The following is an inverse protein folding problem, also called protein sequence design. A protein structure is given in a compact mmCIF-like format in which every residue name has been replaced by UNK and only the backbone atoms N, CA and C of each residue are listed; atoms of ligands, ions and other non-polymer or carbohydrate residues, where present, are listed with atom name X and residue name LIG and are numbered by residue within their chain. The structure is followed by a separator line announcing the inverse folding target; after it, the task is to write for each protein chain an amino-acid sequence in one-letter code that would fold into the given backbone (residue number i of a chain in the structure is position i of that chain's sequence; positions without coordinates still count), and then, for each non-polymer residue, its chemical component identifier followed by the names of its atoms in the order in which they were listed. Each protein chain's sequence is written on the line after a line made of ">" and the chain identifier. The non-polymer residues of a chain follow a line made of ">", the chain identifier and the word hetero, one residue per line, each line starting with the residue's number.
data_IF_421723916512
#
_entry.id   IF_421723916512
#
_cell.length_a   1.000
_cell.length_b   1.000
_cell.length_c   1.000
_cell.angle_alpha   90.00
_cell.angle_beta   90.00
_cell.angle_gamma   90.00
#
_symmetry.space_group_name_H-M   'P 1'
#
loop_
_entity.id
_entity.type
_entity.pdbx_description
1 polymer ?
#
# COMPACT_ATOMS: atom_id res chain seq x y z
N UNK A 1 -1.20 2.87 9.54
CA UNK A 1 -0.46 2.25 8.37
C UNK A 1 -1.59 0.77 8.32
N UNK A 2 -2.13 0.33 7.54
CA UNK A 2 -3.42 -0.79 7.17
C UNK A 2 -3.06 -1.89 8.27
N UNK A 3 -1.96 -2.48 7.83
CA UNK A 3 -1.61 -4.22 9.16
C UNK A 3 -1.37 -4.07 10.36
N UNK A 4 -0.95 -2.83 10.94
CA UNK A 4 -1.02 -2.30 12.61
C UNK A 4 -2.46 -1.80 13.02
N UNK A 5 -2.88 -1.33 11.91
CA UNK A 5 -4.48 -0.80 12.06
C UNK A 5 -5.05 -1.89 12.51
N UNK A 6 -5.13 -3.07 12.12
CA UNK A 6 -5.71 -4.28 12.01
C UNK A 6 -5.51 -4.94 13.18
N UNK A 7 -3.84 -5.09 13.18
CA UNK A 7 -3.43 -5.58 14.70
C UNK A 7 -3.92 -4.60 16.39
N UNK A 8 -3.98 -3.45 16.01
CA UNK A 8 -4.41 -2.72 17.16
C UNK A 8 -6.07 -2.19 17.21
N UNK A 9 -6.66 -3.45 16.45
CA UNK A 9 -8.24 -3.60 16.26
C UNK A 9 -9.16 -1.52 16.08
N UNK A 10 -8.12 -1.36 14.97
CA UNK A 10 -8.95 0.20 14.35
C UNK A 10 -9.00 -0.36 13.03
N UNK A 11 -10.12 -0.38 12.53
CA UNK A 11 -10.89 -0.45 11.43
C UNK A 11 -11.51 1.12 10.68
N UNK A 12 -10.72 1.45 10.32
CA UNK A 12 -10.81 2.95 9.74
C UNK A 12 -11.49 2.82 8.07
N UNK A 13 -11.67 3.88 7.33
CA UNK A 13 -12.00 3.66 5.90
C UNK A 13 -10.91 3.35 4.82
N UNK A 14 -9.25 4.34 5.52
CA UNK A 14 -8.36 3.01 4.69
C UNK A 14 -8.17 1.75 4.99
N UNK A 15 -8.73 0.86 6.08
CA UNK A 15 -8.41 -0.15 6.14
C UNK A 15 -9.74 -0.81 5.42
N UNK A 16 -10.70 -0.63 5.40
CA UNK A 16 -12.12 -1.10 4.32
C UNK A 16 -11.59 -0.77 3.10
N UNK A 17 -11.29 0.08 2.51
CA UNK A 17 -10.82 0.77 1.45
C UNK A 17 -9.81 -0.23 0.89
N UNK A 18 -8.48 -0.58 1.17
CA UNK A 18 -7.70 -1.44 1.31
C UNK A 18 -7.89 -3.49 1.00
N UNK A 19 -9.27 -3.52 2.12
CA UNK A 19 -9.75 -4.94 1.82
C UNK A 19 -11.19 -4.57 0.86
N UNK A 20 -11.10 -4.38 0.13
CA UNK A 20 -12.37 -4.00 -0.68
C UNK A 20 -12.47 -5.33 -2.03
N UNK A 21 -10.88 -5.05 -2.01
CA UNK A 21 -10.34 -6.19 -3.84
C UNK A 21 -10.46 -7.54 -3.21
N UNK A 22 -10.46 -8.45 -1.76
CA UNK A 22 -10.43 -9.09 -1.35
C UNK A 22 -11.85 -10.06 -1.39
N UNK A 23 -12.35 -11.09 -1.78
CA UNK A 23 -13.44 -11.58 -1.82
C UNK A 23 -13.12 -12.82 -0.29
N UNK A 24 -14.17 -13.84 -0.44
CA UNK A 24 -13.85 -14.62 0.67
C UNK A 24 -12.85 -15.73 -0.30
N UNK A 25 -11.93 -16.75 0.94
CA UNK A 25 -10.90 -17.01 0.42
C UNK A 25 -9.42 -16.54 1.50
N UNK A 26 -8.63 -18.06 0.81
CA UNK A 26 -6.97 -17.46 1.25
C UNK A 26 -6.20 -16.60 0.50
N UNK A 27 -5.42 -15.51 1.23
CA UNK A 27 -4.61 -14.80 0.33
C UNK A 27 -3.29 -14.83 0.65
N UNK A 28 -2.25 -15.72 0.08
CA UNK A 28 -1.46 -15.84 0.49
C UNK A 28 -0.07 -14.84 0.20
N UNK A 29 1.00 -14.23 0.68
CA UNK A 29 2.33 -13.05 -0.04
C UNK A 29 1.89 -11.93 -0.30
N UNK A 30 0.54 -11.52 0.89
CA UNK A 30 0.19 -9.72 1.18
C UNK A 30 0.65 -8.93 1.75
N UNK A 31 1.26 -7.73 1.51
CA UNK A 31 1.20 -6.90 2.38
C UNK A 31 2.93 -7.36 2.46
N UNK A 32 3.82 -7.56 1.55
CA UNK A 32 5.21 -8.05 2.11
C UNK A 32 6.49 -6.96 2.11
N UNK A 33 7.47 -7.01 3.58
CA UNK A 33 7.85 -5.73 3.96
C UNK A 33 9.30 -6.93 3.79
N UNK A 34 10.60 -6.45 3.40
CA UNK A 34 11.87 -7.02 3.50
C UNK A 34 12.53 -5.24 4.15
N UNK A 35 13.01 -5.91 5.40
CA UNK A 35 14.29 -4.25 5.74
C UNK A 35 15.99 -5.02 6.28
N UNK A 36 16.38 -4.12 5.94
CA UNK A 36 17.71 -4.34 6.44
C UNK A 36 18.52 -3.09 6.64
N UNK A 37 19.15 -3.07 7.75
CA UNK A 37 20.13 -2.36 8.88
C UNK A 37 21.13 -1.96 8.10
N UNK A 38 21.70 -1.23 7.83
CA UNK A 38 23.06 -1.06 7.21
C UNK A 38 23.37 0.23 7.87
N UNK A 39 24.30 0.80 8.26
CA UNK A 39 25.92 1.30 9.44
C UNK A 39 25.04 2.76 9.45
N UNK A 40 24.33 3.46 8.91
CA UNK A 40 23.20 4.77 9.08
C UNK A 40 22.28 4.82 8.80
N UNK A 41 21.67 4.01 7.57
CA UNK A 41 20.25 4.03 7.20
C UNK A 41 19.70 2.62 6.93
N UNK A 42 17.88 2.42 7.08
CA UNK A 42 17.61 1.32 6.44
C UNK A 42 17.42 1.20 5.06
N UNK A 43 17.22 0.03 4.54
CA UNK A 43 16.64 -0.33 3.43
C UNK A 43 15.96 -1.10 3.57
N UNK A 44 14.71 -0.38 3.20
CA UNK A 44 13.03 -1.03 3.06
C UNK A 44 12.75 -1.36 1.21
N UNK A 45 12.64 -2.38 1.34
CA UNK A 45 11.84 -3.16 0.19
C UNK A 45 9.97 -3.25 0.59
N UNK A 46 9.72 -2.53 -0.35
CA UNK A 46 7.63 -3.37 -0.26
C UNK A 46 7.12 -3.98 -1.35
N UNK A 47 6.00 -4.54 -1.30
CA UNK A 47 4.80 -5.22 -1.73
C UNK A 47 4.46 -3.78 -2.13
N UNK A 48 2.98 -3.80 -3.52
CA UNK A 48 2.93 -2.78 -3.98
C UNK A 48 1.84 -1.98 -2.82
N UNK A 49 1.16 -2.82 -2.07
CA UNK A 49 0.09 -2.70 -1.09
C UNK A 49 0.42 -1.31 -0.53
N UNK A 50 2.09 -1.58 -0.12
CA UNK A 50 2.44 -0.04 0.97
C UNK A 50 2.67 1.24 -0.10
N UNK A 51 2.78 1.20 -1.37
CA UNK A 51 2.91 2.45 -2.61
C UNK A 51 2.03 3.79 -2.01
N UNK A 52 0.67 3.62 -1.63
CA UNK A 52 0.06 5.24 -0.92
C UNK A 52 0.77 5.36 0.45
N UNK A 53 0.75 4.30 1.40
CA UNK A 53 1.11 5.02 2.53
C UNK A 53 2.93 5.43 2.69
N UNK A 54 3.62 4.85 1.87
CA UNK A 54 5.06 5.51 1.67
C UNK A 54 4.99 6.82 1.06
N UNK A 55 4.65 6.96 -0.18
CA UNK A 55 4.36 8.12 -0.94
C UNK A 55 3.56 9.01 0.46
N UNK A 56 2.95 8.69 0.97
CA UNK A 56 2.24 9.74 1.79
C UNK A 56 2.99 10.25 3.23
N UNK A 57 4.11 8.88 3.64
CA UNK A 57 4.72 9.16 4.82
C UNK A 57 6.24 10.32 4.10
N UNK A 58 6.47 9.43 3.17
CA UNK A 58 7.71 9.91 2.79
C UNK A 58 7.53 11.85 2.19
N UNK A 59 6.27 12.11 1.89
CA UNK A 59 5.88 13.41 1.53
C UNK A 59 5.83 14.22 2.79
N UNK A 60 5.34 13.95 3.81
CA UNK A 60 5.14 14.24 5.14
C UNK A 60 6.57 15.05 5.84
N UNK A 61 7.95 14.24 5.18
CA UNK A 61 8.86 14.69 5.59
C UNK A 61 10.02 16.26 4.99
N UNK A 62 9.10 16.05 3.30
CA UNK A 62 9.85 16.97 2.37
C UNK A 62 9.54 18.70 2.19
N UNK A 63 8.38 19.33 3.02
CA UNK A 63 8.25 20.39 4.02
C UNK A 63 8.17 21.49 2.65
N UNK A 64 8.18 21.07 1.49
CA UNK A 64 7.85 22.47 0.32
C UNK A 64 7.78 21.27 -1.50
N UNK A 65 8.31 22.38 -2.42
CA UNK A 65 7.93 21.17 -3.68
C UNK A 65 9.25 20.10 -3.70
N UNK A 66 8.92 19.02 -4.60
CA UNK A 66 9.72 18.31 -4.86
C UNK A 66 9.46 17.98 -6.10
N UNK A 67 10.62 17.24 -6.70
CA UNK A 67 10.65 16.53 -7.88
C UNK A 67 9.58 15.17 -7.90
N UNK A 68 8.84 15.24 -8.66
CA UNK A 68 7.99 13.54 -8.51
C UNK A 68 8.13 13.13 -10.12
N UNK A 69 8.86 11.75 -9.64
CA UNK A 69 8.30 11.03 -11.28
C UNK A 69 7.40 9.25 -10.78
N UNK A 70 6.43 8.98 -11.62
CA UNK A 70 6.05 7.85 -12.09
C UNK A 70 4.66 8.26 -12.16
N UNK A 71 3.82 7.18 -11.67
CA UNK A 71 2.21 7.25 -12.27
C UNK A 71 1.22 7.00 -11.23
N UNK A 72 0.30 7.75 -11.53
CA UNK A 72 -1.10 8.04 -10.92
C UNK A 72 -1.86 7.00 -12.12
N UNK A 73 -2.85 5.56 -11.06
CA UNK A 73 -3.21 4.54 -11.78
C UNK A 73 -4.99 4.90 -11.37
N UNK A 74 -5.68 5.11 -12.10
CA UNK A 74 -7.07 4.72 -11.26
C UNK A 74 -8.21 4.43 -12.67
N UNK A 75 -9.25 4.00 -12.21
CA UNK A 75 -10.43 3.38 -12.89
C UNK A 75 -11.42 5.17 -13.10
N UNK A 76 -10.75 5.96 -12.65
CA UNK A 76 -11.41 7.22 -12.75
C UNK A 76 -10.48 8.33 -13.77
N UNK A 77 -10.77 8.74 -14.41
CA UNK A 77 -10.47 10.22 -15.40
C UNK A 77 -9.99 10.96 -14.39
N UNK A 78 -8.67 11.62 -13.87
CA UNK A 78 -8.25 12.85 -12.96
C UNK A 78 -7.54 13.83 -13.66
N UNK A 79 -7.69 13.95 -14.89
CA UNK A 79 -6.86 15.04 -15.61
C UNK A 79 -7.63 16.00 -15.19
N UNK A 80 -8.81 17.19 -14.73
CA UNK A 80 -9.53 17.96 -13.82
C UNK A 80 -9.20 17.73 -12.84
N UNK A 81 -8.45 16.74 -12.40
CA UNK A 81 -8.72 16.92 -10.61
C UNK A 81 -6.89 17.18 -10.16
N UNK A 82 -6.40 16.75 -11.17
CA UNK A 82 -4.60 16.84 -10.81
C UNK A 82 -4.09 18.70 -11.62
N UNK A 83 -4.07 19.11 -10.51
CA UNK A 83 -3.28 20.69 -10.34
C UNK A 83 -2.06 21.16 -11.02
N UNK A 84 -1.04 19.80 -10.81
CA UNK A 84 -0.12 19.98 -11.61
C UNK A 84 -0.12 19.24 -13.08
N UNK A 85 1.28 19.64 -13.81
CA UNK A 85 1.56 19.20 -14.95
C UNK A 85 1.77 18.29 -15.14
N UNK A 86 1.08 16.92 -15.93
CA UNK A 86 0.99 15.66 -16.52
C UNK A 86 2.08 15.42 -17.72
N UNK A 87 3.14 14.54 -17.79
CA UNK A 87 3.44 13.96 -18.83
C UNK A 87 3.00 13.64 -19.99
N UNK A 88 1.80 12.37 -19.72
CA UNK A 88 1.21 11.77 -20.95
C UNK A 88 0.22 11.09 -19.85
N UNK A 89 -1.28 11.22 -20.38
CA UNK A 89 -2.30 10.63 -19.95
C UNK A 89 -2.50 8.89 -20.96
N UNK A 90 -2.57 8.06 -20.53
CA UNK A 90 -2.53 5.95 -20.89
C UNK A 90 -4.16 5.68 -20.70
N UNK A 91 -4.70 5.38 -21.16
CA UNK A 91 -6.19 4.49 -21.02
C UNK A 91 -5.75 3.28 -21.47
N UNK A 92 -6.17 1.74 -20.70
CA UNK A 92 -6.33 0.54 -21.15
C UNK A 92 -6.97 -0.38 -20.46
N UNK A 93 -8.12 -0.84 -21.07
CA UNK A 93 -9.32 -1.24 -20.02
C UNK A 93 -10.50 -1.00 -19.13
N UNK A 94 -10.26 0.43 -19.27
CA UNK A 94 -10.84 1.34 -18.04
C UNK A 94 -10.24 1.41 -17.33
N UNK A 95 -8.74 0.93 -17.38
CA UNK A 95 -7.77 1.66 -16.14
C UNK A 95 -6.97 2.61 -16.88
N UNK A 96 -7.14 3.53 -15.81
CA UNK A 96 -6.33 5.30 -16.47
C UNK A 96 -4.76 5.11 -16.06
N UNK A 97 -3.97 5.47 -16.95
CA UNK A 97 -2.33 5.85 -16.07
C UNK A 97 -2.15 7.29 -16.69
N UNK A 98 -1.77 8.12 -15.46
CA UNK A 98 -1.37 9.31 -15.34
C UNK A 98 0.29 9.83 -15.15
N UNK A 99 0.92 9.83 -16.22
CA UNK A 99 2.47 10.48 -16.05
C UNK A 99 2.66 11.28 -15.32
N UNK A 100 3.64 11.15 -14.61
CA UNK A 100 3.61 12.42 -13.41
C UNK A 100 5.69 12.35 -13.92
N UNK A 101 5.66 13.61 -13.93
CA UNK A 101 7.46 13.75 -14.28
C UNK A 101 7.29 15.65 -14.05
N UNK A 102 7.45 15.99 -12.40
CA UNK A 102 6.85 17.31 -12.74
C UNK A 102 7.48 17.48 -11.18
N UNK A 103 7.32 18.92 -11.05
CA UNK A 103 7.90 19.70 -9.82
C UNK A 103 6.51 20.18 -8.92
N UNK A 104 6.26 19.22 -7.55
CA UNK A 104 4.72 19.67 -6.96
C UNK A 104 4.53 19.77 -5.78
N UNK A 105 4.21 20.82 -5.22
CA UNK A 105 3.96 20.72 -3.36
C UNK A 105 3.07 19.59 -2.90
N UNK A 106 3.58 19.03 -1.89
CA UNK A 106 3.36 17.32 -1.27
C UNK A 106 1.71 17.84 -1.09
N UNK A 107 0.88 18.73 -0.78
CA UNK A 107 -0.62 19.00 -0.31
C UNK A 107 -1.07 18.75 -1.89
N UNK A 108 -0.80 18.99 -2.58
CA UNK A 108 -1.64 18.77 -3.73
C UNK A 108 -1.70 17.79 -4.32
N UNK A 109 -0.53 16.31 -3.78
CA UNK A 109 -1.02 15.04 -3.98
C UNK A 109 -1.47 14.48 -2.98
N UNK A 110 -1.22 15.31 -1.93
CA UNK A 110 -2.42 14.67 -0.63
C UNK A 110 -3.56 14.80 -0.59
N UNK A 111 -4.42 16.08 -1.26
CA UNK A 111 -6.08 16.27 -1.71
C UNK A 111 -6.40 15.71 -2.94
N UNK A 112 -4.93 15.04 -3.76
CA UNK A 112 -5.66 13.28 -4.58
C UNK A 112 -5.98 12.66 -3.89
N UNK A 113 -4.84 11.91 -2.85
CA UNK A 113 -4.88 10.75 -1.99
C UNK A 113 -6.30 10.44 -1.20
N UNK A 114 -6.75 12.04 -0.64
CA UNK A 114 -7.40 12.09 0.20
C UNK A 114 -9.18 12.44 -0.50
N UNK A 115 -8.84 12.44 -1.81
CA UNK A 115 -10.30 12.80 -2.44
C UNK A 115 -10.46 11.31 -2.98
N UNK A 116 -9.28 10.96 -3.56
CA UNK A 116 -9.51 9.63 -4.05
C UNK A 116 -8.53 8.32 -3.44
N UNK A 117 -9.05 7.93 -2.48
CA UNK A 117 -8.47 6.92 -2.08
C UNK A 117 -8.25 5.82 -2.56
N UNK A 118 -8.82 5.35 -3.24
CA UNK A 118 -8.79 4.11 -4.17
C UNK A 118 -7.72 4.30 -5.27
N UNK A 119 -7.37 5.37 -5.39
CA UNK A 119 -6.50 5.88 -6.88
C UNK A 119 -5.02 5.03 -5.99
N UNK A 120 -4.48 4.44 -7.21
CA UNK A 120 -2.62 3.85 -7.03
C UNK A 120 -1.78 5.02 -7.39
N UNK A 121 -0.79 5.36 -6.06
CA UNK A 121 0.28 6.65 -6.28
C UNK A 121 1.42 6.00 -6.31
N UNK A 122 1.99 5.30 -7.65
CA UNK A 122 2.94 4.87 -7.69
C UNK A 122 4.13 5.79 -7.74
N UNK A 123 4.80 6.96 -7.46
CA UNK A 123 5.28 8.35 -6.88
C UNK A 123 6.80 7.92 -6.38
N UNK A 124 7.87 8.45 -7.11
CA UNK A 124 9.50 8.23 -7.03
C UNK A 124 9.84 9.49 -6.91
N UNK A 125 10.31 9.41 -5.77
CA UNK A 125 11.06 10.95 -5.44
C UNK A 125 11.87 10.85 -4.42
N UNK A 126 12.87 11.87 -3.66
CA UNK A 126 14.05 12.24 -2.93
C UNK A 126 13.93 13.16 -1.82
N UNK A 127 13.74 13.05 -0.32
CA UNK A 127 13.68 14.18 0.04
C UNK A 127 15.31 14.01 0.88
N UNK A 128 15.61 14.67 2.03
CA UNK A 128 16.99 15.49 2.69
C UNK A 128 17.52 13.62 3.25
N UNK A 129 16.84 12.88 3.95
CA UNK A 129 17.26 11.81 4.47
C UNK A 129 16.73 10.40 4.23
N UNK A 130 15.73 10.58 2.55
CA UNK A 130 15.52 9.08 2.43
C UNK A 130 15.54 9.47 0.41
N UNK A 131 15.48 8.06 -0.01
CA UNK A 131 15.27 7.76 -1.39
C UNK A 131 14.05 6.69 -1.55
N UNK A 132 12.88 7.41 -2.17
CA UNK A 132 11.68 6.22 -2.02
C UNK A 132 11.53 6.09 -3.86
N UNK A 133 11.59 5.06 -4.39
CA UNK A 133 11.65 4.59 -5.80
C UNK A 133 10.38 3.34 -5.45
N UNK A 134 9.35 3.72 -6.88
CA UNK A 134 8.61 2.58 -6.82
C UNK A 134 8.04 2.41 -8.01
N UNK A 135 7.82 1.36 -8.69
CA UNK A 135 7.43 0.65 -9.91
C UNK A 135 6.70 1.36 -10.61
N UNK A 136 6.55 2.30 -11.81
CA UNK A 136 6.01 3.17 -12.87
C UNK A 136 4.52 2.59 -13.38
N UNK A 137 4.18 1.30 -12.74
CA UNK A 137 3.67 0.43 -13.29
C UNK A 137 2.37 -0.06 -12.15
N UNK A 138 1.01 -0.41 -13.31
CA UNK A 138 -0.11 -0.78 -12.04
C UNK A 138 0.59 -1.96 -11.32
N UNK A 139 -0.13 -2.17 -10.19
CA UNK A 139 0.01 -3.55 -9.29
C UNK A 139 -0.35 -4.77 -10.47
N UNK A 140 0.30 -6.11 -10.46
CA UNK A 140 -0.69 -7.11 -11.13
C UNK A 140 -1.33 -7.82 -10.26
N UNK A 141 -2.47 -7.95 -10.13
CA UNK A 141 -2.82 -9.20 -9.35
C UNK A 141 -2.79 -10.64 -9.65
N UNK A 142 -1.25 -10.93 -8.80
CA UNK A 142 -1.21 -12.59 -8.40
C UNK A 142 -2.85 -13.10 -8.22
N UNK A 143 -2.85 -13.89 -9.93
CA UNK A 143 -4.52 -14.92 -9.44
C UNK A 143 -3.87 -15.46 -8.63
N UNK A 144 -4.76 -16.51 -7.62
CA UNK A 144 -4.33 -17.81 -6.84
C UNK A 144 -4.06 -18.61 -8.02
N UNK A 145 -2.74 -19.32 -7.61
CA UNK A 145 -1.89 -20.49 -9.18
C UNK A 145 -1.52 -20.25 -9.90
N UNK A 146 -0.68 -18.84 -10.11
CA UNK A 146 0.36 -18.44 -11.18
C UNK A 146 1.42 -18.04 -9.74
N UNK A 147 1.89 -19.10 -9.39
CA UNK A 147 3.43 -18.92 -8.68
C UNK A 147 4.39 -18.76 -9.40
N UNK A 148 4.90 -17.76 -9.41
CA UNK A 148 6.59 -17.53 -10.60
C UNK A 148 7.01 -18.94 -9.09
N UNK A 149 7.93 -19.52 -9.81
CA UNK A 149 9.03 -20.31 -8.86
C UNK A 149 9.39 -19.47 -8.02
N UNK A 150 9.83 -18.32 -7.94
CA UNK A 150 10.33 -17.75 -6.64
C UNK A 150 9.22 -16.92 -5.46
N UNK A 151 7.55 -17.29 -6.07
CA UNK A 151 6.72 -16.59 -5.18
C UNK A 151 6.57 -14.78 -5.28
N UNK A 152 5.38 -14.49 -4.88
CA UNK A 152 5.53 -12.91 -4.87
C UNK A 152 7.21 -12.22 -3.80
N UNK A 153 7.45 -11.00 -4.52
CA UNK A 153 8.65 -10.51 -4.04
C UNK A 153 8.14 -8.92 -3.25
N UNK A 154 9.13 -8.41 -2.69
CA UNK A 154 8.78 -7.54 -2.01
C UNK A 154 9.81 -6.24 -2.85
N UNK A 155 9.39 -5.91 -4.02
CA UNK A 155 10.47 -5.59 -4.93
C UNK A 155 9.51 -4.41 -5.66
N UNK A 156 8.51 -4.38 -5.42
CA UNK A 156 7.67 -3.10 -6.27
C UNK A 156 8.20 -1.38 -5.65
N UNK A 157 8.59 -1.70 -4.10
CA UNK A 157 8.70 -0.16 -3.46
C UNK A 157 9.95 -0.32 -2.94
N UNK A 158 10.97 0.78 -3.22
CA UNK A 158 12.69 0.99 -2.65
C UNK A 158 12.21 1.78 -1.55
N UNK A 159 12.47 1.71 -0.56
CA UNK A 159 13.12 3.19 0.00
C UNK A 159 14.19 2.88 1.20
N UNK A 160 14.81 4.17 0.48
CA UNK A 160 16.38 4.85 1.76
C UNK A 160 16.01 5.18 2.72
N UNK A 161 16.56 5.39 3.93
CA UNK A 161 15.99 6.31 4.81
C UNK A 161 16.53 5.90 6.50
N UNK A 162 16.84 7.74 6.95
CA UNK A 162 17.42 7.48 7.98
C UNK A 162 16.54 7.47 9.71
N UNK A 163 14.95 7.41 9.35
CA UNK A 163 14.35 8.21 9.90
C UNK A 163 13.84 6.53 10.46
N UNK A 164 13.93 6.62 11.65
CA UNK A 164 13.67 5.10 12.24
C UNK A 164 12.18 5.48 12.80
N UNK A 165 11.41 6.43 13.18
CA UNK A 165 9.65 6.45 13.04
C UNK A 165 9.31 5.46 12.06
N UNK A 166 9.81 6.28 10.64
CA UNK A 166 9.49 4.99 9.40
C UNK A 166 9.40 3.37 9.53
N UNK A 167 10.57 3.36 10.30
CA UNK A 167 11.04 1.69 10.52
C UNK A 167 10.66 1.09 10.99
N UNK A 168 10.24 2.11 12.61
CA UNK A 168 9.17 1.39 13.51
C UNK A 168 8.01 0.88 13.55
N UNK A 169 7.03 2.03 12.07
CA UNK A 169 5.66 2.08 12.02
C UNK A 169 5.43 0.78 11.01
N UNK A 170 6.83 0.57 9.86
CA UNK A 170 6.06 -0.68 9.00
C UNK A 170 7.09 -1.78 9.69
N UNK A 171 7.50 -2.06 10.65
CA UNK A 171 8.43 -3.14 11.37
C UNK A 171 7.41 -3.41 13.10
N UNK A 172 6.19 -2.47 13.25
CA UNK A 172 5.47 -2.46 14.29
C UNK A 172 6.03 -3.18 15.74
N UNK A 173 6.10 -4.21 15.34
CA UNK A 173 6.44 -5.44 16.53
C UNK A 173 7.75 -6.05 16.39
N UNK A 174 8.89 -5.32 15.43
CA UNK A 174 10.08 -5.54 15.65
C UNK A 174 11.31 -4.38 16.44
N UNK A 175 11.69 -4.76 17.78
CA UNK A 175 12.68 -4.31 17.89
C UNK A 175 14.14 -2.99 17.50
N UNK A 176 14.54 -4.60 17.00
CA UNK A 176 15.92 -4.71 16.06
C UNK A 176 15.94 -6.04 15.37
N UNK A 177 16.71 -5.39 14.11
CA UNK A 177 17.39 -6.14 12.78
C UNK A 177 18.64 -5.80 12.39
N UNK A 178 18.99 -6.91 11.94
CA UNK A 178 19.99 -6.69 10.71
C UNK A 178 19.26 -6.93 9.59
N UNK A 179 18.64 -7.90 9.59
CA UNK A 179 17.59 -8.39 8.65
C UNK A 179 16.44 -9.14 9.13
N UNK A 180 15.18 -8.24 8.32
CA UNK A 180 13.56 -8.83 8.41
C UNK A 180 13.05 -9.09 6.98
N UNK A 181 11.69 -10.13 7.39
CA UNK A 181 11.24 -10.09 6.25
C UNK A 181 9.63 -10.50 6.41
N UNK A 182 8.91 -9.87 6.83
CA UNK A 182 7.79 -10.17 6.67
C UNK A 182 6.62 -10.14 5.53
N UNK A 183 5.75 -11.35 5.72
CA UNK A 183 4.84 -11.58 5.11
C UNK A 183 3.54 -11.63 5.46
N UNK A 184 2.06 -11.78 5.06
CA UNK A 184 0.98 -12.01 5.83
C UNK A 184 0.29 -12.62 4.72
N UNK A 185 -0.60 -13.47 5.39
CA UNK A 185 -1.79 -14.06 5.44
C UNK A 185 -2.87 -13.78 5.39
N UNK A 186 -3.97 -13.27 4.41
CA UNK A 186 -5.36 -12.89 4.60
C UNK A 186 -6.35 -14.37 4.69
N UNK A 187 -6.73 -14.49 5.11
CA UNK A 187 -8.31 -15.57 5.17
C UNK A 187 -9.44 -14.75 5.45
N UNK A 188 -10.14 -14.60 4.16
CA UNK A 188 -11.37 -14.03 4.40
C UNK A 188 -12.77 -14.83 4.66
N UNK A 189 -13.47 -15.01 5.91
CA UNK A 189 -14.22 -16.22 6.25
C UNK A 189 -15.34 -15.97 5.67
N UNK A 190 -15.42 -14.53 5.75
CA UNK A 190 -16.92 -14.17 5.43
C UNK A 190 -16.97 -12.73 4.96
N UNK A 191 -17.98 -12.52 4.25
CA UNK A 191 -18.63 -10.86 4.15
C UNK A 191 -19.69 -10.04 4.78
N UNK A 192 -19.38 -9.46 5.64
CA UNK A 192 -20.68 -8.45 6.44
C UNK A 192 -21.14 -7.52 5.75
N UNK A 193 -22.39 -8.01 5.26
CA UNK A 193 -23.08 -6.89 3.95
C UNK A 193 -24.13 -6.10 4.56
N UNK A 194 -24.64 -4.42 4.14
CA UNK A 194 -25.13 -3.73 4.95
C UNK A 194 -26.71 -4.31 5.20
N UNK A 195 -27.02 -3.36 6.14
CA UNK A 195 -28.80 -4.24 6.33
C UNK A 195 -29.63 -3.48 5.57
N UNK A 196 -29.50 -2.65 4.45
CA UNK A 196 -30.43 -1.94 4.00
C UNK A 196 -29.97 -2.92 2.36
N UNK A 197 -29.62 -3.87 2.03
CA UNK A 197 -29.42 -4.39 0.26
C UNK A 197 -30.50 -3.75 -0.17
N UNK A 198 -31.96 -4.24 0.29
CA UNK A 198 -33.20 -4.07 -0.94
C UNK A 198 -32.75 -2.67 -1.65
N UNK A 199 -32.25 -1.63 -1.08
CA UNK A 199 -32.54 -0.18 -1.32
C UNK A 199 -31.19 0.28 -2.21
N UNK A 200 -30.30 -0.40 -1.79
CA UNK A 200 -29.21 -0.78 -3.03
C UNK A 200 -28.07 -0.76 -3.61
N UNK A 201 -27.78 -0.57 -4.89
CA UNK A 201 -27.29 -1.05 -6.16
C UNK A 201 -26.45 -2.12 -5.70
N UNK A 202 -25.93 -3.19 -6.72
CA UNK A 202 -25.32 -4.02 -6.68
C UNK A 202 -23.52 -3.17 -6.39
N UNK A 203 -23.15 -2.09 -6.94
CA UNK A 203 -22.30 -1.03 -6.97
C UNK A 203 -21.92 -1.14 -5.00
N UNK A 204 -23.30 -0.49 -5.28
CA UNK A 204 -23.05 0.05 -3.50
C UNK A 204 -22.96 -0.76 -2.43
N UNK A 205 -23.78 -2.14 -2.79
CA UNK A 205 -23.06 -3.34 -1.68
C UNK A 205 -22.07 -3.60 -1.43
N UNK A 206 -21.19 -3.35 -2.98
CA UNK A 206 -19.66 -3.98 -2.77
C UNK A 206 -19.09 -3.26 -2.03
N UNK A 207 -19.11 -1.81 -2.16
CA UNK A 207 -19.27 -0.98 -1.78
C UNK A 207 -19.04 -0.94 0.10
N UNK A 208 -20.34 -0.90 0.54
CA UNK A 208 -20.49 -0.75 1.69
C UNK A 208 -20.00 -2.72 2.36
N UNK A 209 -19.94 -3.49 1.75
CA UNK A 209 -20.02 -4.87 2.54
C UNK A 209 -18.56 -4.70 2.88
N UNK A 210 -18.20 -5.40 4.35
CA UNK A 210 -16.85 -5.59 5.20
C UNK A 210 -16.49 -7.12 4.71
N UNK A 211 -15.16 -7.50 4.67
CA UNK A 211 -14.34 -8.73 5.15
C UNK A 211 -13.97 -8.90 6.51
N UNK A 212 -14.69 -9.63 6.99
CA UNK A 212 -14.45 -10.77 8.31
C UNK A 212 -13.53 -11.88 7.95
N UNK A 213 -12.07 -11.96 8.98
CA UNK A 213 -11.65 -12.83 8.72
C UNK A 213 -10.46 -12.87 9.68
N UNK A 214 -9.18 -13.48 9.28
CA UNK A 214 -7.69 -13.59 9.94
C UNK A 214 -6.76 -13.29 9.25
N UNK A 215 -6.01 -12.00 9.96
CA UNK A 215 -4.36 -11.33 9.52
C UNK A 215 -3.80 -12.30 10.24
N UNK A 216 -3.05 -12.73 9.70
CA UNK A 216 -1.45 -14.05 9.87
C UNK A 216 -0.74 -13.10 9.62
N UNK A 217 0.45 -12.58 10.26
CA UNK A 217 2.18 -12.34 10.38
C UNK A 217 2.82 -12.99 10.46
N UNK A 218 3.45 -13.30 9.52
CA UNK A 218 4.65 -13.96 9.58
C UNK A 218 6.14 -13.47 9.50
N UNK A 219 6.42 -13.29 10.26
CA UNK A 219 8.16 -12.21 10.38
C UNK A 219 9.69 -13.25 10.59
N UNK A 220 10.56 -12.62 10.04
CA UNK A 220 11.58 -13.73 9.96
C UNK A 220 12.49 -12.50 9.71
N UNK A 221 13.13 -13.17 11.42
CA UNK A 221 14.11 -11.44 11.93
C UNK A 221 15.30 -12.33 12.29
N UNK A 222 16.55 -11.98 11.33
CA UNK A 222 18.03 -12.13 11.49
C UNK A 222 17.64 -14.01 11.78
N UNK A 223 17.11 -14.73 10.97
CA UNK A 223 16.62 -16.05 10.85
C UNK A 223 15.56 -16.68 11.96
N UNK A 224 15.12 -15.80 12.90
CA UNK A 224 14.11 -16.63 13.55
C UNK A 224 13.04 -16.17 13.22
N UNK A 225 11.82 -17.24 12.96
CA UNK A 225 10.57 -16.83 12.65
C UNK A 225 9.50 -16.36 13.60
N UNK A 226 8.79 -15.91 13.59
CA UNK A 226 7.76 -15.69 14.57
C UNK A 226 6.22 -15.36 13.56
N UNK A 227 5.27 -15.63 14.41
CA UNK A 227 3.58 -16.11 13.88
C UNK A 227 2.90 -15.13 14.72
N UNK A 228 2.17 -14.36 14.63
CA UNK A 228 1.17 -13.72 15.35
C UNK A 228 -0.25 -13.55 14.05
N UNK A 229 -1.02 -13.45 14.32
CA UNK A 229 -2.43 -13.41 14.06
C UNK A 229 -3.41 -12.14 14.85
N UNK A 230 -4.34 -11.15 13.68
CA UNK A 230 -5.49 -10.87 14.21
C UNK A 230 -6.88 -11.15 13.68
N UNK A 231 -7.74 -10.63 13.97
CA UNK A 231 -9.60 -10.86 13.92
C UNK A 231 -8.93 -9.52 13.18
N UNK A 232 -9.92 -9.20 11.83
CA UNK A 232 -11.01 -8.25 11.27
C UNK A 232 -12.67 -8.25 10.63
N UNK A 233 -12.70 -7.11 11.03
CA UNK A 233 -13.64 -6.45 9.92
C UNK A 233 -13.48 -5.44 9.35
N UNK A 234 -13.03 -5.65 7.90
CA UNK A 234 -12.71 -4.43 7.40
C UNK A 234 -13.34 -4.15 5.91
#
# INVERSE_FOLDING_TARGET
>A
MIIKNIFNGVFDDEVHVAFLKFGRGVYKGKYLLEGKHQAKNWSIKAGSEYANFLVRRCLESVGGPVKVTGVIVSTLDLKNEIKFKLKKVGNFQGVRKHVVETEVDGKEIFALMDKYPKAFFALSFKGKDFVLKIKAKAPTSGKPGKEKDEGPQADFCSLKTEDKRMVDELFFDIVDFEKVRVAHEIDVTDIVYPVDMANLKPAEIRELAKRKGILKRVCEVDGDVRVSSAEFVA
#
